data_IF_308686189835
#
_entry.id   IF_308686189835
#
_cell.length_a   1.000
_cell.length_b   1.000
_cell.length_c   1.000
_cell.angle_alpha   90.00
_cell.angle_beta   90.00
_cell.angle_gamma   90.00
#
_symmetry.space_group_name_H-M   'P 1'
#
loop_
_entity.id
_entity.type
_entity.pdbx_description
1 polymer ?
#
# COMPACT_ATOMS: atom_id res chain seq x y z
N UNK A 1 -22.72 21.47 20.22
CA UNK A 1 -22.19 22.45 19.18
C UNK A 1 -22.31 24.04 18.63
N UNK A 2 -22.65 24.70 19.75
CA UNK A 2 -23.03 25.86 19.75
C UNK A 2 -21.83 27.37 19.88
N UNK A 3 -20.91 26.70 19.70
CA UNK A 3 -19.30 27.66 19.27
C UNK A 3 -19.29 27.64 18.03
N UNK A 4 -19.59 26.70 16.70
CA UNK A 4 -19.12 26.79 15.72
C UNK A 4 -19.16 28.23 14.90
N UNK A 5 -18.05 28.97 14.58
CA UNK A 5 -18.23 30.29 14.16
C UNK A 5 -18.91 29.69 12.65
N UNK A 6 -18.53 28.83 12.03
CA UNK A 6 -19.09 28.36 10.28
C UNK A 6 -19.75 28.03 10.68
N UNK A 7 -21.09 28.20 9.71
CA UNK A 7 -22.76 27.70 9.02
C UNK A 7 -22.49 26.24 8.91
N UNK A 8 -23.03 25.11 9.68
CA UNK A 8 -22.94 23.82 8.72
C UNK A 8 -23.84 23.85 7.49
N UNK A 9 -24.32 24.59 7.03
CA UNK A 9 -25.09 24.85 5.70
C UNK A 9 -24.66 24.81 4.86
N UNK A 10 -23.16 26.45 5.09
CA UNK A 10 -21.87 26.44 4.55
C UNK A 10 -20.46 25.19 3.72
N UNK A 11 -20.46 24.77 5.17
CA UNK A 11 -20.05 23.59 5.35
C UNK A 11 -20.19 22.53 4.34
N UNK A 12 -21.23 22.21 4.36
CA UNK A 12 -22.42 21.17 3.12
C UNK A 12 -21.72 21.45 2.27
N UNK A 13 -22.18 22.46 1.69
CA UNK A 13 -22.66 23.43 0.73
C UNK A 13 -21.13 23.16 -0.45
N UNK A 14 -20.01 23.00 0.32
CA UNK A 14 -18.69 23.67 0.21
C UNK A 14 -18.42 22.15 0.11
N UNK A 15 -18.35 21.23 0.74
CA UNK A 15 -18.29 19.62 0.59
C UNK A 15 -18.93 18.81 -0.64
N UNK A 16 -20.21 19.52 -0.54
CA UNK A 16 -20.92 18.87 -2.20
C UNK A 16 -20.11 19.27 -3.31
N UNK A 17 -19.42 20.45 -3.27
CA UNK A 17 -19.19 21.31 -4.68
C UNK A 17 -17.70 20.73 -4.88
N UNK A 18 -16.84 20.62 -3.65
CA UNK A 18 -15.30 20.13 -4.00
C UNK A 18 -15.57 18.16 -4.22
N UNK A 19 -16.73 17.12 -3.92
CA UNK A 19 -17.05 16.19 -4.14
C UNK A 19 -16.30 15.09 -3.21
N UNK A 20 -15.99 15.72 -1.99
CA UNK A 20 -15.56 15.36 -0.37
C UNK A 20 -16.65 15.13 0.23
N UNK A 21 -16.25 14.45 1.31
CA UNK A 21 -17.16 13.58 2.64
C UNK A 21 -16.82 14.91 3.25
N UNK A 22 -17.95 15.35 4.12
CA UNK A 22 -17.87 16.23 5.38
C UNK A 22 -18.20 15.34 6.62
N UNK A 23 -17.07 15.42 7.66
CA UNK A 23 -17.23 15.01 8.85
C UNK A 23 -16.99 15.73 9.93
N UNK A 24 -18.22 15.84 10.33
CA UNK A 24 -17.95 16.95 11.82
C UNK A 24 -17.71 15.90 12.95
N UNK A 25 -16.72 16.74 13.39
CA UNK A 25 -15.66 15.92 14.69
C UNK A 25 -15.80 16.96 16.08
N UNK A 26 -15.50 16.54 17.19
CA UNK A 26 -15.37 16.47 18.48
C UNK A 26 -14.72 16.29 19.13
N UNK A 27 -13.11 16.56 19.13
CA UNK A 27 -11.90 15.78 20.23
C UNK A 27 -12.16 15.52 21.56
N UNK A 28 -12.84 16.89 21.84
CA UNK A 28 -13.04 16.87 23.30
C UNK A 28 -14.24 15.99 23.74
N UNK A 29 -15.13 15.60 23.53
CA UNK A 29 -16.41 14.85 23.20
C UNK A 29 -15.85 13.96 22.73
N UNK A 30 -15.38 12.89 22.08
CA UNK A 30 -14.85 12.04 21.07
C UNK A 30 -15.77 11.54 19.76
N UNK A 31 -16.22 12.86 19.61
CA UNK A 31 -17.52 12.97 18.57
C UNK A 31 -16.50 12.47 16.99
N UNK A 32 -16.68 11.01 16.32
CA UNK A 32 -16.39 11.06 14.98
C UNK A 32 -14.91 10.99 14.43
N UNK A 33 -13.78 11.14 15.80
CA UNK A 33 -12.71 11.22 15.16
C UNK A 33 -12.20 9.65 15.09
N UNK A 34 -12.68 8.30 15.79
CA UNK A 34 -12.11 7.01 14.54
C UNK A 34 -12.89 7.13 13.48
N UNK A 35 -13.86 7.88 13.64
CA UNK A 35 -14.54 7.90 11.70
C UNK A 35 -13.72 8.77 10.47
N UNK A 36 -13.03 9.77 10.80
CA UNK A 36 -12.17 10.23 10.12
C UNK A 36 -11.17 9.13 10.02
N UNK A 37 -10.46 9.06 10.74
CA UNK A 37 -8.87 8.31 10.47
C UNK A 37 -9.62 6.79 9.61
N UNK A 38 -10.77 6.24 9.62
CA UNK A 38 -11.28 5.13 9.26
C UNK A 38 -11.65 5.11 7.98
N UNK A 39 -12.40 6.41 7.76
CA UNK A 39 -12.71 6.93 6.33
C UNK A 39 -11.21 6.92 5.33
N UNK A 40 -10.58 8.11 5.84
CA UNK A 40 -9.02 8.58 5.12
C UNK A 40 -8.20 7.15 4.88
N UNK A 41 -8.04 6.01 5.78
CA UNK A 41 -7.24 4.89 5.39
C UNK A 41 -8.38 4.19 4.29
N UNK A 42 -9.67 3.85 4.15
CA UNK A 42 -10.11 2.97 3.53
C UNK A 42 -9.61 3.82 1.96
N UNK A 43 -9.92 5.14 1.76
CA UNK A 43 -9.48 6.28 0.48
C UNK A 43 -8.13 5.52 0.41
N UNK A 44 -6.95 5.74 0.70
CA UNK A 44 -5.60 5.82 0.96
C UNK A 44 -5.49 4.37 0.25
N UNK A 45 -6.23 3.20 1.13
CA UNK A 45 -6.14 1.36 0.24
C UNK A 45 -7.02 1.36 -0.88
N UNK A 46 -8.03 2.29 -1.42
CA UNK A 46 -8.63 2.38 -2.58
C UNK A 46 -7.58 2.64 -3.73
N UNK A 47 -7.27 3.96 -3.27
CA UNK A 47 -5.98 4.54 -3.61
C UNK A 47 -4.76 3.61 -4.52
N UNK A 48 -4.31 3.12 -3.76
CA UNK A 48 -3.18 1.84 -3.77
C UNK A 48 -3.67 0.71 -4.70
N UNK A 49 -5.15 0.64 -4.47
CA UNK A 49 -5.57 -0.80 -5.43
C UNK A 49 -6.23 -0.21 -6.88
N UNK A 50 -6.12 0.92 -7.23
CA UNK A 50 -6.51 1.64 -8.28
C UNK A 50 -5.41 1.33 -9.52
N UNK A 51 -5.67 0.42 -10.51
CA UNK A 51 -4.79 -0.17 -11.27
C UNK A 51 -4.32 1.31 -12.19
N UNK A 52 -5.01 2.39 -12.52
CA UNK A 52 -4.84 3.24 -13.07
C UNK A 52 -3.30 4.24 -12.88
N UNK A 53 -2.95 4.12 -11.51
CA UNK A 53 -2.01 5.01 -10.64
C UNK A 53 -0.59 3.82 -11.15
N UNK A 54 -0.96 3.09 -11.58
CA UNK A 54 0.73 2.12 -12.11
C UNK A 54 1.27 2.93 -13.10
N UNK A 55 0.63 3.65 -13.81
CA UNK A 55 1.58 4.58 -14.94
C UNK A 55 2.12 5.91 -15.02
N UNK A 56 2.10 6.32 -13.95
CA UNK A 56 2.31 7.46 -12.97
C UNK A 56 3.70 7.38 -12.24
N UNK A 57 3.62 5.98 -11.67
CA UNK A 57 5.17 6.27 -10.91
C UNK A 57 5.79 4.80 -11.59
N UNK A 58 6.58 5.33 -11.95
CA UNK A 58 7.98 4.27 -12.79
C UNK A 58 7.81 3.10 -11.41
N UNK A 59 7.57 1.52 -11.87
CA UNK A 59 7.43 1.00 -10.65
C UNK A 59 8.83 0.59 -9.98
N UNK A 60 9.46 0.65 -8.92
CA UNK A 60 10.28 0.71 -8.56
C UNK A 60 10.23 -0.54 -8.50
N UNK A 61 11.98 -1.16 -8.36
CA UNK A 61 12.74 -1.81 -9.42
C UNK A 61 12.35 -3.34 -8.57
N UNK A 62 11.76 -3.62 -7.41
CA UNK A 62 11.07 -4.33 -6.62
C UNK A 62 10.10 -4.57 -6.14
N UNK A 63 8.84 -3.59 -7.03
CA UNK A 63 7.67 -3.92 -6.34
C UNK A 63 7.24 -5.64 -6.94
N UNK A 64 7.25 -6.51 -6.23
CA UNK A 64 6.98 -7.60 -6.05
C UNK A 64 5.12 -7.51 -6.85
N UNK A 65 4.74 -8.48 -7.44
CA UNK A 65 3.70 -8.02 -8.45
C UNK A 65 2.17 -8.63 -6.93
N UNK A 66 1.39 -8.80 -7.01
CA UNK A 66 -0.24 -8.74 -6.63
C UNK A 66 -0.46 -10.36 -5.90
N UNK A 67 0.47 -11.01 -6.08
CA UNK A 67 0.18 -12.44 -5.79
C UNK A 67 1.59 -12.70 -4.92
N UNK A 68 1.88 -11.87 -4.28
CA UNK A 68 3.25 -12.59 -3.20
C UNK A 68 3.87 -11.75 -1.76
N UNK A 69 2.80 -11.49 -1.10
CA UNK A 69 3.31 -11.42 0.40
C UNK A 69 1.72 -12.28 1.10
N UNK A 70 1.34 -13.69 0.86
CA UNK A 70 0.50 -14.17 1.92
C UNK A 70 2.15 -15.14 2.93
N UNK A 71 2.16 -14.30 3.86
CA UNK A 71 3.13 -15.20 5.60
C UNK A 71 1.89 -16.04 5.41
N UNK A 72 1.93 -17.48 4.97
CA UNK A 72 1.23 -18.63 5.25
C UNK A 72 1.99 -19.52 6.36
N UNK A 73 2.51 -18.60 7.48
CA UNK A 73 3.13 -19.27 8.52
C UNK A 73 1.80 -20.09 9.47
N UNK A 74 0.66 -19.94 8.98
CA UNK A 74 -0.45 -20.90 9.59
C UNK A 74 -1.21 -21.36 8.88
N UNK A 75 -1.40 -22.53 8.42
CA UNK A 75 -2.02 -23.52 7.67
C UNK A 75 -1.48 -24.97 8.64
N UNK A 76 -2.36 -25.27 9.42
CA UNK A 76 -2.54 -26.83 10.63
C UNK A 76 -3.23 -27.44 9.70
N UNK A 77 -2.74 -27.73 8.51
CA UNK A 77 -3.19 -28.97 7.48
C UNK A 77 -2.13 -30.23 7.52
N UNK A 78 -1.87 -30.39 8.28
CA UNK A 78 -1.56 -32.13 8.96
C UNK A 78 -0.83 -32.65 7.77
N UNK A 79 0.54 -32.51 7.74
CA UNK A 79 1.66 -33.63 7.32
C UNK A 79 2.96 -33.98 8.13
N UNK A 80 2.94 -34.74 9.02
CA UNK A 80 4.03 -35.25 9.92
C UNK A 80 5.53 -35.05 8.61
N UNK A 81 6.22 -34.62 9.17
CA UNK A 81 7.88 -34.78 9.37
C UNK A 81 9.43 -34.20 9.24
N UNK A 82 10.22 -34.29 9.83
CA UNK A 82 11.04 -33.39 10.16
C UNK A 82 11.05 -31.65 10.95
N UNK A 83 11.33 -31.90 11.99
CA UNK A 83 11.82 -31.26 12.89
C UNK A 83 13.59 -30.94 12.74
N UNK A 84 13.17 -29.69 11.73
CA UNK A 84 14.86 -28.63 12.31
C UNK A 84 14.46 -27.71 11.16
N UNK A 85 14.44 -26.51 11.92
CA UNK A 85 13.12 -24.92 11.77
C UNK A 85 14.53 -24.53 10.68
N UNK A 86 15.46 -24.88 10.19
CA UNK A 86 16.48 -24.24 9.69
C UNK A 86 16.20 -23.62 8.15
N UNK A 87 15.67 -22.43 7.91
CA UNK A 87 15.51 -22.07 6.29
C UNK A 87 17.02 -21.74 5.91
N UNK A 88 17.16 -22.60 4.70
CA UNK A 88 17.85 -23.02 3.93
C UNK A 88 17.49 -21.78 2.72
N UNK A 89 17.85 -20.41 2.57
CA UNK A 89 17.89 -19.64 1.14
C UNK A 89 19.36 -20.47 0.40
N UNK A 90 18.92 -20.33 -0.83
CA UNK A 90 19.31 -20.83 -1.53
C UNK A 90 19.34 -19.65 -2.99
N UNK A 91 20.70 -19.36 -3.14
CA UNK A 91 20.90 -18.45 -4.10
C UNK A 91 20.29 -18.12 -5.52
N UNK A 92 19.65 -17.39 -6.24
CA UNK A 92 19.35 -16.87 -7.45
C UNK A 92 20.47 -17.52 -8.22
N UNK A 93 20.00 -18.73 -9.55
CA UNK A 93 21.03 -18.68 -10.42
C UNK A 93 21.23 -17.43 -11.76
N UNK A 94 22.20 -16.82 -11.32
CA UNK A 94 22.50 -15.83 -11.99
C UNK A 94 22.51 -16.31 -13.82
N UNK A 95 21.87 -16.21 -14.70
CA UNK A 95 22.53 -16.29 -16.07
C UNK A 95 23.33 -15.24 -16.63
N UNK A 96 24.61 -15.70 -16.70
CA UNK A 96 25.53 -14.56 -17.66
C UNK A 96 25.28 -14.10 -18.82
N UNK A 97 24.99 -13.25 -19.15
CA UNK A 97 25.15 -12.85 -20.10
C UNK A 97 26.46 -12.57 -20.65
N UNK A 98 26.75 -13.06 -21.54
CA UNK A 98 28.59 -12.73 -22.17
C UNK A 98 27.99 -11.91 -22.81
N UNK A 99 28.41 -10.49 -22.53
CA UNK A 99 28.44 -8.80 -23.23
C UNK A 99 30.13 -9.45 -23.84
N UNK A 100 30.21 -9.78 -25.06
CA UNK A 100 31.43 -9.25 -26.08
C UNK A 100 32.20 -8.03 -25.61
N UNK A 101 33.13 -8.27 -24.75
CA UNK A 101 33.94 -6.78 -24.21
C UNK A 101 34.51 -6.71 -25.44
N UNK A 102 34.88 -5.52 -26.55
CA UNK A 102 35.34 -5.11 -27.15
C UNK A 102 36.57 -5.21 -27.10
N UNK A 103 37.53 -6.13 -27.93
CA UNK A 103 38.70 -6.49 -28.42
C UNK A 103 39.09 -4.58 -28.42
N UNK A 104 40.15 -4.06 -27.17
CA UNK A 104 41.56 -3.18 -27.52
C UNK A 104 42.49 -3.53 -28.54
N UNK A 105 42.31 -3.29 -29.58
CA UNK A 105 43.52 -3.10 -30.83
C UNK A 105 44.38 -1.91 -30.53
N UNK A 106 45.44 -1.98 -29.45
CA UNK A 106 46.68 -1.06 -29.77
C UNK A 106 47.44 -2.01 -30.86
N UNK A 107 47.17 -0.61 -31.43
CA UNK A 107 48.51 -0.37 -32.48
C UNK A 107 47.96 -1.29 -34.07
#
# INVERSE_FOLDING_TARGET
>A
MDHSVVNPEEAELLARALGCRLIQTSVKEDLNVGAVFRHLAAQCLAELHDPKDFDYYPPAPNAFGPNHLTISAFNPSRSSKNQNGTIVLRPPKKKKKNVLKHACRLL
#
